data_IF_602134962563
#
_entry.id   IF_602134962563
#
_cell.length_a   1.000
_cell.length_b   1.000
_cell.length_c   1.000
_cell.angle_alpha   90.00
_cell.angle_beta   90.00
_cell.angle_gamma   90.00
#
_symmetry.space_group_name_H-M   'P 1'
#
loop_
_entity.id
_entity.type
_entity.pdbx_description
1 polymer ?
#
# COMPACT_ATOMS: atom_id res chain seq x y z
N UNK A 1 18.89 -25.51 -28.72
CA UNK A 1 17.16 -25.44 -28.33
C UNK A 1 16.99 -26.98 -27.21
N UNK A 2 15.57 -26.29 -26.95
CA UNK A 2 14.97 -27.49 -26.30
C UNK A 2 14.97 -28.64 -26.45
N UNK A 3 14.65 -30.17 -26.05
CA UNK A 3 14.48 -31.23 -26.45
C UNK A 3 12.60 -31.42 -26.54
N UNK A 4 12.42 -31.31 -27.59
CA UNK A 4 11.11 -31.63 -28.29
C UNK A 4 10.09 -33.06 -27.67
N UNK A 5 11.04 -33.27 -27.36
CA UNK A 5 10.18 -34.79 -27.25
C UNK A 5 9.79 -35.10 -25.82
N UNK A 6 10.58 -34.19 -24.37
CA UNK A 6 10.49 -33.80 -23.25
C UNK A 6 8.55 -33.47 -23.31
N UNK A 7 8.04 -33.49 -21.72
CA UNK A 7 6.72 -32.73 -21.63
C UNK A 7 6.80 -31.26 -21.18
N UNK A 8 5.94 -30.37 -21.59
CA UNK A 8 6.18 -29.00 -21.65
C UNK A 8 5.15 -28.99 -20.72
N UNK A 9 5.71 -27.95 -19.49
CA UNK A 9 4.74 -27.17 -18.46
C UNK A 9 4.79 -25.75 -18.37
N UNK A 10 3.55 -25.37 -18.67
CA UNK A 10 3.81 -24.04 -19.00
C UNK A 10 2.85 -23.44 -17.83
N UNK A 11 3.97 -21.88 -17.21
CA UNK A 11 3.12 -21.17 -16.37
C UNK A 11 3.00 -19.72 -16.53
N UNK A 12 1.71 -19.55 -16.08
CA UNK A 12 1.79 -17.78 -16.09
C UNK A 12 1.99 -17.39 -14.99
N UNK A 13 2.96 -15.72 -15.13
CA UNK A 13 2.97 -15.06 -13.86
C UNK A 13 2.54 -13.79 -13.95
N UNK A 14 1.27 -13.14 -13.52
CA UNK A 14 1.39 -11.67 -13.83
C UNK A 14 2.03 -10.57 -12.95
N UNK A 15 2.52 -9.68 -12.71
CA UNK A 15 3.47 -9.00 -12.17
C UNK A 15 2.92 -8.00 -11.68
N UNK A 16 2.19 -7.81 -10.36
CA UNK A 16 1.44 -6.88 -9.92
C UNK A 16 2.38 -6.19 -8.68
N UNK A 17 1.45 -4.84 -8.23
CA UNK A 17 1.96 -3.94 -7.57
C UNK A 17 1.38 -2.47 -7.43
N UNK A 18 2.25 -2.19 -6.02
CA UNK A 18 1.25 -0.49 -5.84
C UNK A 18 2.40 0.46 -5.34
N UNK A 19 2.81 1.35 -6.38
CA UNK A 19 3.80 2.26 -5.92
C UNK A 19 3.85 3.57 -5.13
N UNK A 20 2.39 3.44 -4.49
CA UNK A 20 2.01 4.22 -3.68
C UNK A 20 2.34 3.31 -2.09
N UNK A 21 1.95 2.15 -1.83
CA UNK A 21 2.27 1.44 -0.57
C UNK A 21 3.71 0.87 -0.96
N UNK A 22 4.68 0.76 -2.16
CA UNK A 22 5.35 -0.14 -2.33
C UNK A 22 5.46 -1.57 -2.00
N UNK A 23 4.50 -1.93 -2.57
CA UNK A 23 4.11 -3.59 -2.22
C UNK A 23 4.27 -4.29 -3.70
N UNK A 24 5.03 -5.34 -3.88
CA UNK A 24 5.36 -5.98 -5.31
C UNK A 24 5.03 -7.34 -5.19
N UNK A 25 5.14 -7.90 -5.92
CA UNK A 25 3.98 -9.52 -6.27
C UNK A 25 4.04 -10.28 -7.33
N UNK A 26 4.20 -11.57 -7.48
CA UNK A 26 3.42 -12.11 -8.18
C UNK A 26 2.00 -12.36 -8.10
N UNK A 27 0.78 -12.60 -9.69
CA UNK A 27 -0.55 -12.82 -8.96
C UNK A 27 -1.39 -12.38 -7.61
N UNK A 28 -0.81 -11.01 -7.57
CA UNK A 28 -1.10 -9.99 -6.21
C UNK A 28 -1.12 -10.85 -4.84
N UNK A 29 0.28 -12.55 -4.68
CA UNK A 29 -0.04 -12.65 -3.91
C UNK A 29 2.06 -12.39 -3.52
N UNK A 30 2.24 -12.24 -2.62
CA UNK A 30 3.52 -12.05 -1.80
C UNK A 30 4.53 -13.20 -1.35
N UNK A 31 5.55 -13.27 -1.17
CA UNK A 31 6.18 -14.87 -1.05
C UNK A 31 5.51 -15.77 0.05
N UNK A 32 5.13 -14.48 1.22
CA UNK A 32 4.39 -14.88 2.42
C UNK A 32 2.71 -15.67 2.34
N UNK A 33 2.16 -15.06 1.20
CA UNK A 33 0.98 -15.74 0.18
C UNK A 33 1.08 -16.55 -0.40
N UNK A 34 1.73 -17.03 -0.99
CA UNK A 34 2.06 -17.78 -2.16
C UNK A 34 3.68 -18.03 -2.55
N UNK A 35 4.31 -18.98 -2.32
CA UNK A 35 5.65 -19.58 -2.07
C UNK A 35 6.34 -19.90 -3.81
N UNK A 36 5.40 -21.20 -3.57
CA UNK A 36 5.99 -22.21 -4.35
C UNK A 36 5.45 -22.14 -5.70
N UNK A 37 6.15 -22.57 -6.61
CA UNK A 37 5.83 -22.85 -7.99
C UNK A 37 6.54 -24.75 -8.24
N UNK A 38 5.80 -25.27 -8.03
CA UNK A 38 6.35 -26.88 -7.98
C UNK A 38 6.37 -26.88 -9.54
N UNK A 39 7.55 -27.98 -10.03
CA UNK A 39 7.84 -28.27 -11.39
C UNK A 39 8.48 -29.46 -11.01
N UNK A 40 8.64 -30.63 -12.49
CA UNK A 40 9.04 -31.60 -12.45
C UNK A 40 10.45 -32.16 -12.86
N UNK A 41 11.04 -32.85 -12.21
CA UNK A 41 12.41 -33.37 -12.84
C UNK A 41 12.69 -33.60 -14.27
N UNK A 42 13.10 -33.39 -15.58
CA UNK A 42 13.08 -33.79 -16.91
C UNK A 42 12.27 -33.17 -18.04
N UNK A 43 11.21 -32.58 -17.29
CA UNK A 43 10.57 -31.75 -18.18
C UNK A 43 10.65 -30.24 -18.40
N UNK A 44 10.23 -29.56 -20.01
CA UNK A 44 10.85 -28.09 -20.39
C UNK A 44 10.01 -27.62 -19.31
N UNK A 45 10.60 -26.42 -18.85
CA UNK A 45 9.36 -25.66 -18.38
C UNK A 45 9.35 -24.08 -19.44
N UNK A 46 8.17 -23.89 -19.68
CA UNK A 46 7.99 -22.31 -20.33
C UNK A 46 7.44 -21.33 -19.31
N UNK A 47 8.09 -20.34 -18.88
CA UNK A 47 7.64 -19.08 -18.10
C UNK A 47 6.60 -18.06 -18.64
N UNK A 48 5.91 -17.57 -19.06
CA UNK A 48 5.44 -16.74 -19.69
C UNK A 48 4.85 -15.29 -18.47
N UNK A 49 5.46 -14.22 -18.40
CA UNK A 49 5.18 -13.35 -17.60
C UNK A 49 4.76 -12.30 -18.45
N UNK A 50 3.64 -11.85 -17.59
CA UNK A 50 2.97 -10.23 -17.69
C UNK A 50 2.75 -9.16 -17.18
N UNK A 51 3.84 -8.26 -17.09
CA UNK A 51 3.77 -7.20 -16.22
C UNK A 51 2.07 -5.91 -16.19
N UNK A 52 1.81 -6.00 -15.40
CA UNK A 52 1.02 -4.87 -15.21
C UNK A 52 1.11 -3.75 -14.61
N UNK A 53 2.28 -3.42 -14.14
CA UNK A 53 2.77 -2.29 -13.23
C UNK A 53 3.49 -1.43 -14.69
N UNK A 54 3.61 -0.22 -13.82
CA UNK A 54 4.57 0.67 -14.02
C UNK A 54 5.49 0.73 -13.96
N UNK A 55 6.61 -0.08 -13.28
CA UNK A 55 7.55 -0.35 -13.16
C UNK A 55 8.39 -1.45 -13.93
N UNK A 56 9.48 -1.17 -14.14
CA UNK A 56 10.38 -2.08 -14.78
C UNK A 56 11.00 -3.25 -13.96
N UNK A 57 11.25 -4.96 -13.74
CA UNK A 57 11.65 -5.59 -13.31
C UNK A 57 12.56 -6.40 -13.78
N UNK A 58 13.45 -6.47 -13.22
CA UNK A 58 14.65 -7.45 -13.36
C UNK A 58 14.18 -8.82 -12.83
N UNK A 59 13.92 -9.60 -13.57
CA UNK A 59 13.69 -11.09 -12.93
C UNK A 59 14.90 -12.09 -12.83
N UNK A 60 15.18 -12.78 -11.70
CA UNK A 60 15.98 -13.26 -11.53
C UNK A 60 16.02 -14.61 -11.34
N UNK A 61 16.39 -16.23 -11.88
CA UNK A 61 16.15 -17.57 -11.26
C UNK A 61 17.76 -18.30 -10.96
N UNK A 62 17.31 -18.37 -9.67
CA UNK A 62 18.44 -18.80 -9.25
C UNK A 62 18.76 -20.68 -9.99
N UNK A 63 19.80 -21.19 -9.85
CA UNK A 63 20.22 -22.36 -10.15
C UNK A 63 19.86 -22.79 -11.71
N UNK A 64 19.39 -21.83 -12.59
CA UNK A 64 18.85 -22.29 -14.20
C UNK A 64 20.24 -20.81 -15.05
N UNK A 65 20.11 -21.74 -16.22
CA UNK A 65 20.16 -20.53 -17.21
C UNK A 65 18.64 -21.10 -17.72
N UNK A 66 18.20 -19.86 -18.61
CA UNK A 66 16.93 -20.29 -19.17
C UNK A 66 17.19 -19.43 -20.63
N UNK A 67 16.48 -19.84 -21.95
CA UNK A 67 16.33 -19.52 -23.07
C UNK A 67 15.70 -18.33 -22.70
N UNK A 68 15.88 -16.67 -23.02
CA UNK A 68 14.51 -15.90 -23.19
C UNK A 68 14.00 -15.83 -24.56
N UNK A 69 13.22 -16.05 -25.07
CA UNK A 69 12.42 -16.46 -26.16
C UNK A 69 12.07 -15.01 -26.90
N UNK A 70 12.60 -14.64 -27.96
CA UNK A 70 12.55 -13.42 -28.89
C UNK A 70 12.68 -13.52 -30.27
N UNK A 71 12.38 -12.71 -30.76
CA UNK A 71 12.30 -12.93 -32.17
C UNK A 71 13.14 -13.86 -32.97
N UNK A 72 14.36 -14.00 -32.51
CA UNK A 72 15.75 -14.94 -33.17
C UNK A 72 15.34 -16.39 -33.20
N UNK A 73 14.01 -16.98 -32.48
CA UNK A 73 13.70 -18.30 -32.71
C UNK A 73 14.77 -19.29 -31.84
N UNK A 74 15.40 -20.06 -32.79
CA UNK A 74 16.59 -21.22 -31.76
C UNK A 74 17.73 -20.10 -31.44
N UNK A 75 17.86 -18.99 -32.31
CA UNK A 75 19.24 -18.15 -31.42
C UNK A 75 18.94 -17.02 -30.74
N UNK A 76 17.60 -17.60 -29.83
CA UNK A 76 17.51 -16.74 -28.35
C UNK A 76 18.67 -16.83 -27.54
N UNK A 77 18.62 -15.88 -27.02
CA UNK A 77 19.84 -15.63 -25.75
C UNK A 77 19.92 -16.38 -24.72
N UNK A 78 20.80 -17.28 -24.29
CA UNK A 78 20.98 -17.81 -22.68
C UNK A 78 21.11 -16.92 -21.81
N UNK A 79 20.17 -16.80 -20.65
CA UNK A 79 20.33 -15.33 -19.71
C UNK A 79 20.01 -16.50 -18.67
N UNK A 80 20.09 -15.87 -16.82
CA UNK A 80 19.79 -16.02 -15.85
C UNK A 80 18.94 -15.31 -15.42
N UNK A 81 18.99 -14.03 -15.71
CA UNK A 81 18.43 -12.81 -15.27
C UNK A 81 17.67 -11.79 -16.77
N UNK A 82 16.56 -11.30 -16.91
CA UNK A 82 15.94 -10.89 -17.75
C UNK A 82 15.44 -9.39 -16.92
N UNK A 83 15.42 -8.54 -17.80
CA UNK A 83 14.03 -7.39 -17.03
C UNK A 83 13.20 -7.56 -18.10
N UNK A 84 11.96 -7.35 -17.90
CA UNK A 84 10.67 -6.87 -18.37
C UNK A 84 9.99 -5.45 -17.98
N UNK A 85 9.50 -4.55 -19.23
CA UNK A 85 9.55 -3.36 -18.86
C UNK A 85 7.97 -3.19 -18.92
N UNK A 86 7.61 -2.11 -18.30
CA UNK A 86 6.01 -1.95 -18.37
C UNK A 86 5.53 -2.38 -19.14
N UNK A 87 4.32 -2.79 -18.88
CA UNK A 87 3.16 -3.47 -19.43
C UNK A 87 3.57 -4.44 -20.60
N UNK A 88 5.09 -4.72 -20.20
CA UNK A 88 5.50 -5.89 -21.38
C UNK A 88 5.47 -7.21 -21.12
N UNK A 89 5.24 -8.33 -21.92
CA UNK A 89 5.48 -9.40 -22.07
C UNK A 89 6.68 -9.84 -21.94
N UNK A 90 7.05 -11.20 -21.83
CA UNK A 90 8.40 -11.85 -21.93
C UNK A 90 8.22 -13.29 -21.18
N UNK A 91 8.36 -14.55 -22.31
CA UNK A 91 8.94 -15.73 -22.36
C UNK A 91 9.86 -16.20 -21.69
N UNK A 92 10.63 -17.39 -20.92
CA UNK A 92 11.42 -17.48 -20.77
C UNK A 92 11.16 -19.34 -21.28
N UNK A 93 12.55 -19.57 -21.42
CA UNK A 93 12.05 -21.03 -21.23
C UNK A 93 13.44 -22.49 -20.69
N UNK A 94 13.39 -23.45 -20.13
CA UNK A 94 14.59 -24.21 -19.70
C UNK A 94 14.05 -25.12 -19.53
N UNK A 95 15.44 -26.20 -19.43
CA UNK A 95 15.21 -27.74 -18.86
C UNK A 95 15.43 -27.94 -17.42
N UNK A 96 13.87 -28.42 -16.83
CA UNK A 96 13.96 -28.41 -15.50
C UNK A 96 15.15 -29.63 -15.02
N UNK A 97 16.27 -29.81 -14.91
CA UNK A 97 17.50 -30.64 -15.39
C UNK A 97 17.93 -30.47 -13.94
N UNK A 98 17.80 -29.71 -12.77
CA UNK A 98 18.49 -29.59 -11.25
C UNK A 98 17.51 -30.22 -10.36
N UNK A 99 17.93 -30.29 -9.08
CA UNK A 99 17.34 -30.90 -8.14
C UNK A 99 16.90 -29.34 -6.56
N UNK A 100 16.03 -29.66 -6.00
CA UNK A 100 15.79 -28.94 -4.90
C UNK A 100 15.02 -27.23 -4.89
N UNK A 101 15.10 -26.98 -4.00
CA UNK A 101 14.42 -25.38 -4.05
C UNK A 101 15.21 -24.20 -4.60
N UNK A 102 14.89 -23.47 -5.79
CA UNK A 102 15.50 -22.23 -6.40
C UNK A 102 14.93 -20.91 -6.41
N UNK A 103 15.63 -19.97 -5.42
CA UNK A 103 14.86 -18.81 -5.27
C UNK A 103 14.69 -18.24 -6.44
N UNK A 104 13.11 -17.43 -6.69
CA UNK A 104 12.91 -17.02 -7.97
C UNK A 104 12.55 -15.40 -7.86
N UNK A 105 13.23 -14.41 -8.28
CA UNK A 105 12.79 -12.73 -7.48
C UNK A 105 13.21 -11.66 -8.18
N UNK A 106 12.67 -10.61 -8.01
CA UNK A 106 13.01 -9.30 -8.75
C UNK A 106 14.34 -9.21 -7.99
N UNK A 107 15.25 -8.54 -9.10
CA UNK A 107 16.70 -8.00 -8.69
C UNK A 107 16.50 -6.74 -8.10
N UNK A 108 15.27 -5.53 -8.32
CA UNK A 108 15.49 -4.60 -7.61
C UNK A 108 15.27 -5.03 -5.94
N UNK A 109 16.47 -4.79 -5.25
CA UNK A 109 15.78 -5.04 -3.52
C UNK A 109 14.74 -4.76 -3.12
N UNK A 110 14.57 -3.37 -2.91
CA UNK A 110 13.18 -3.18 -2.63
C UNK A 110 12.06 -4.46 -2.88
N UNK A 111 11.62 -4.54 -4.17
CA UNK A 111 10.50 -5.50 -4.77
C UNK A 111 10.62 -6.45 -4.00
N UNK A 112 12.06 -7.19 -4.27
CA UNK A 112 12.23 -8.61 -3.20
C UNK A 112 11.53 -8.42 -1.83
N UNK A 113 12.33 -7.62 -1.23
CA UNK A 113 11.68 -6.93 0.07
C UNK A 113 10.16 -7.27 0.51
N UNK A 114 9.72 -6.43 -0.30
CA UNK A 114 7.90 -6.36 -0.54
C UNK A 114 7.91 -7.22 -0.81
N UNK A 115 7.84 -8.04 -1.12
CA UNK A 115 7.26 -9.79 -1.63
C UNK A 115 7.37 -10.45 -3.21
N UNK A 116 7.96 -9.40 -3.91
CA UNK A 116 8.35 -10.08 -5.45
C UNK A 116 9.23 -11.42 -5.48
N UNK A 117 8.71 -12.08 -5.06
CA UNK A 117 9.84 -13.50 -5.07
C UNK A 117 8.98 -15.03 -4.99
N UNK A 118 9.42 -16.15 -5.69
CA UNK A 118 8.56 -17.51 -5.92
C UNK A 118 9.97 -18.20 -5.29
N UNK A 119 9.37 -19.52 -5.28
CA UNK A 119 10.68 -20.76 -5.26
C UNK A 119 10.12 -21.62 -6.14
N UNK A 120 11.18 -21.98 -7.24
CA UNK A 120 10.96 -22.64 -8.29
C UNK A 120 11.21 -23.97 -7.73
N UNK A 121 10.43 -25.04 -7.16
CA UNK A 121 10.07 -26.27 -6.46
C UNK A 121 10.14 -27.42 -7.18
N UNK A 122 11.32 -28.66 -7.03
CA UNK A 122 11.00 -29.83 -7.90
C UNK A 122 10.50 -30.80 -7.01
N UNK A 123 9.63 -31.20 -7.72
CA UNK A 123 8.72 -32.44 -6.63
C UNK A 123 9.21 -33.53 -6.73
N UNK A 124 9.27 -34.13 -5.26
CA UNK A 124 10.23 -35.03 -4.77
C UNK A 124 11.44 -35.32 -4.52
N UNK A 125 11.78 -33.74 -4.88
CA UNK A 125 13.66 -33.37 -4.37
C UNK A 125 13.25 -33.27 -2.53
N UNK A 126 14.85 -33.51 -2.05
CA UNK A 126 14.62 -33.11 -0.70
C UNK A 126 14.94 -31.58 -0.33
N UNK A 127 13.91 -30.89 0.29
CA UNK A 127 14.28 -29.55 0.63
C UNK A 127 15.41 -29.22 0.65
N UNK A 128 15.89 -28.00 0.36
CA UNK A 128 17.01 -27.40 0.45
C UNK A 128 17.18 -27.04 2.19
N UNK A 129 18.70 -26.72 2.62
CA UNK A 129 18.82 -26.73 4.04
C UNK A 129 18.19 -25.21 4.56
N UNK A 130 18.57 -24.21 3.60
CA UNK A 130 17.72 -22.71 3.77
C UNK A 130 16.62 -22.27 3.63
N UNK A 131 15.60 -23.64 2.48
CA UNK A 131 14.13 -23.36 2.67
C UNK A 131 13.78 -24.61 4.14
N UNK A 132 14.95 -25.43 4.94
CA UNK A 132 14.11 -25.41 6.35
C UNK A 132 14.21 -24.28 7.17
N UNK A 133 15.27 -23.34 7.29
CA UNK A 133 15.35 -22.45 8.24
C UNK A 133 15.07 -20.96 7.78
N UNK A 134 15.54 -20.60 6.54
CA UNK A 134 15.82 -18.99 6.01
C UNK A 134 14.68 -18.30 5.56
N UNK A 135 13.67 -19.52 4.97
CA UNK A 135 12.24 -18.98 4.55
C UNK A 135 11.08 -17.98 5.47
N UNK A 136 11.22 -18.75 6.79
CA UNK A 136 10.60 -18.12 7.88
C UNK A 136 11.03 -16.40 7.40
N UNK A 137 12.20 -16.41 7.65
CA UNK A 137 12.85 -14.32 7.57
C UNK A 137 12.39 -13.53 6.30
N UNK A 138 12.48 -14.55 5.02
CA UNK A 138 12.32 -13.73 3.63
C UNK A 138 10.53 -13.44 4.26
N UNK A 139 9.75 -14.59 4.54
CA UNK A 139 8.45 -14.19 4.15
C UNK A 139 7.89 -13.32 5.36
N UNK A 140 9.16 -12.54 6.38
CA UNK A 140 8.65 -11.93 7.45
C UNK A 140 9.15 -10.54 6.68
N UNK A 141 9.63 -10.80 6.32
CA UNK A 141 10.35 -9.11 5.30
C UNK A 141 9.10 -8.65 4.59
N UNK A 142 8.62 -9.10 3.64
CA UNK A 142 7.88 -8.96 2.86
C UNK A 142 6.17 -8.54 3.64
N UNK A 143 5.85 -8.66 4.99
CA UNK A 143 4.79 -8.60 5.83
C UNK A 143 5.09 -7.52 7.22
N UNK A 144 6.48 -6.98 7.04
CA UNK A 144 6.62 -6.07 8.22
C UNK A 144 5.82 -5.04 8.46
N UNK A 145 6.12 -4.54 9.79
CA UNK A 145 4.96 -3.44 9.83
C UNK A 145 5.82 -1.73 9.73
N UNK A 146 5.11 -1.08 9.02
CA UNK A 146 6.17 0.23 8.57
C UNK A 146 5.32 1.03 9.20
N UNK A 147 5.54 1.66 10.38
CA UNK A 147 4.97 2.78 11.02
C UNK A 147 5.42 4.47 10.00
N UNK A 148 4.53 5.24 10.52
CA UNK A 148 5.26 6.41 10.39
C UNK A 148 3.53 7.75 10.75
N UNK A 149 4.46 8.73 11.16
CA UNK A 149 4.00 9.48 11.84
C UNK A 149 4.02 10.97 11.54
N UNK A 150 2.71 12.30 11.11
CA UNK A 150 3.07 13.37 11.28
C UNK A 150 2.32 14.14 12.28
N UNK A 151 3.18 15.31 13.22
CA UNK A 151 2.76 15.70 14.47
C UNK A 151 2.84 17.27 13.99
N UNK A 152 1.97 18.13 13.20
CA UNK A 152 1.24 19.81 13.51
C UNK A 152 1.70 19.97 14.29
N UNK A 153 1.98 21.12 14.89
CA UNK A 153 1.88 22.08 15.68
C UNK A 153 1.46 23.60 15.55
N UNK A 154 0.58 24.42 15.19
CA UNK A 154 0.54 25.27 14.30
C UNK A 154 -0.63 25.64 15.93
N UNK A 155 -0.85 27.51 15.51
CA UNK A 155 -1.11 28.51 16.47
C UNK A 155 -2.52 27.59 16.71
N UNK A 156 -3.07 27.41 15.61
CA UNK A 156 -4.50 26.77 16.39
C UNK A 156 -4.84 25.93 17.05
N UNK A 157 -3.89 24.47 16.73
CA UNK A 157 -3.63 23.07 17.82
C UNK A 157 -2.93 22.48 17.18
N UNK A 158 -3.09 21.26 17.74
CA UNK A 158 -1.96 20.07 17.18
C UNK A 158 -2.92 19.13 16.57
N UNK A 159 -2.20 18.39 15.83
CA UNK A 159 -2.90 17.57 14.76
C UNK A 159 -1.75 16.67 14.36
N UNK A 160 -2.52 15.36 14.89
CA UNK A 160 -1.64 14.24 14.36
C UNK A 160 -2.50 13.11 13.74
N UNK A 161 -1.50 12.78 12.93
CA UNK A 161 -1.66 11.65 11.47
C UNK A 161 -0.51 10.79 11.85
N UNK A 162 -1.16 8.55 12.34
CA UNK A 162 0.08 8.35 12.67
C UNK A 162 -0.84 6.89 11.65
N UNK A 163 0.66 6.32 10.75
CA UNK A 163 -0.32 4.74 9.99
C UNK A 163 0.35 3.57 10.59
N UNK A 164 0.28 2.36 10.88
CA UNK A 164 1.06 1.19 10.86
C UNK A 164 0.30 0.64 9.74
N UNK A 165 0.91 0.44 8.86
CA UNK A 165 0.71 -0.69 7.74
C UNK A 165 1.87 -2.04 7.19
N UNK A 166 1.29 -2.91 6.89
CA UNK A 166 1.82 -4.30 6.08
C UNK A 166 1.19 -4.40 4.62
N UNK A 167 1.75 -5.59 4.07
CA UNK A 167 1.29 -5.93 2.89
C UNK A 167 -0.19 -5.75 2.43
N UNK A 168 -0.93 -5.72 3.75
CA UNK A 168 -2.63 -6.40 3.39
C UNK A 168 -3.57 -5.07 4.24
N UNK A 169 -2.90 -4.85 5.51
CA UNK A 169 -3.43 -3.89 6.29
C UNK A 169 -3.09 -2.88 6.77
N UNK A 170 -3.79 -1.79 7.54
CA UNK A 170 -3.74 -0.49 7.54
C UNK A 170 -4.26 -0.21 9.04
N UNK A 171 -3.38 0.45 9.86
CA UNK A 171 -3.73 1.11 10.91
C UNK A 171 -3.68 2.50 11.24
N UNK A 172 -4.79 3.42 9.99
CA UNK A 172 -4.79 4.52 10.61
C UNK A 172 -5.52 5.05 11.52
N UNK A 173 -4.93 6.14 12.02
CA UNK A 173 -4.68 6.96 13.25
C UNK A 173 -4.65 8.73 13.07
N UNK A 174 -6.05 9.78 13.16
CA UNK A 174 -6.48 10.49 13.16
C UNK A 174 -6.52 11.45 14.19
N UNK A 175 -5.53 12.37 14.87
CA UNK A 175 -5.95 13.44 15.92
C UNK A 175 -6.18 14.54 15.71
N UNK A 176 -6.96 15.48 16.49
CA UNK A 176 -6.75 17.10 16.19
C UNK A 176 -7.44 17.70 17.57
N UNK A 177 -6.93 18.64 17.94
CA UNK A 177 -6.85 19.24 19.67
C UNK A 177 -6.32 20.73 19.40
N UNK A 178 -7.29 21.46 19.85
CA UNK A 178 -7.14 22.84 19.76
C UNK A 178 -6.99 23.61 21.01
N UNK A 179 -6.23 24.35 21.33
CA UNK A 179 -6.06 24.87 22.88
C UNK A 179 -6.99 25.90 22.97
N UNK A 180 -8.46 25.23 22.47
CA UNK A 180 -9.55 25.73 23.29
C UNK A 180 -9.89 24.68 23.58
N UNK A 181 -9.56 23.28 24.19
CA UNK A 181 -9.96 22.15 24.21
C UNK A 181 -11.00 21.26 23.57
N UNK A 182 -11.33 21.85 22.80
CA UNK A 182 -11.93 20.86 21.31
C UNK A 182 -11.15 19.52 20.78
N UNK A 183 -11.55 18.35 20.91
CA UNK A 183 -11.10 17.55 20.59
C UNK A 183 -11.56 16.25 19.05
N UNK A 184 -10.71 15.70 18.13
CA UNK A 184 -11.27 14.47 17.55
C UNK A 184 -10.33 13.49 17.42
N UNK A 185 -10.81 12.71 17.55
CA UNK A 185 -9.81 11.63 17.12
C UNK A 185 -10.95 10.50 15.64
N UNK A 186 -10.15 9.99 14.98
CA UNK A 186 -10.68 8.80 13.93
C UNK A 186 -9.74 8.30 14.59
N UNK A 187 -10.18 6.71 14.15
CA UNK A 187 -9.31 5.51 13.99
C UNK A 187 -9.95 4.52 13.22
N UNK A 188 -9.00 3.97 12.01
CA UNK A 188 -9.52 2.93 10.87
C UNK A 188 -8.59 1.78 10.97
N UNK A 189 -9.20 1.02 10.75
CA UNK A 189 -8.41 -0.39 10.36
C UNK A 189 -9.12 -1.06 9.16
N UNK A 190 -7.68 -0.80 8.34
CA UNK A 190 -8.00 -1.02 6.71
C UNK A 190 -7.75 -2.76 6.07
N UNK A 191 -8.79 -3.02 5.19
CA UNK A 191 -8.21 -4.30 4.48
C UNK A 191 -8.21 -4.10 3.05
N UNK A 192 -7.34 -4.07 2.55
CA UNK A 192 -7.03 -4.22 0.99
C UNK A 192 -7.58 -5.29 0.03
N UNK A 193 -8.29 -5.20 -0.80
CA UNK A 193 -9.36 -6.23 -1.33
C UNK A 193 -9.34 -6.92 -2.47
N UNK A 194 -8.61 -5.27 -3.56
CA UNK A 194 -8.00 -6.05 -4.92
C UNK A 194 -6.52 -6.50 -5.07
N UNK A 195 -6.47 -6.24 -6.45
CA UNK A 195 -4.96 -6.96 -7.14
C UNK A 195 -3.92 -5.27 -6.66
N UNK A 196 -4.11 -4.53 -7.48
CA UNK A 196 -3.33 -3.33 -7.05
C UNK A 196 -3.50 -2.38 -5.74
N UNK A 197 -4.23 -3.06 -4.89
CA UNK A 197 -4.50 -2.43 -3.25
C UNK A 197 -5.00 -0.90 -3.61
N UNK A 198 -6.03 -0.62 -4.86
CA UNK A 198 -6.60 0.57 -4.74
C UNK A 198 -7.81 0.49 -3.90
N UNK A 199 -8.70 -0.14 -3.52
CA UNK A 199 -9.77 -0.77 -3.14
C UNK A 199 -9.41 -1.20 -1.39
N UNK A 200 -9.77 -0.33 -0.48
CA UNK A 200 -9.82 -1.38 0.74
C UNK A 200 -10.83 -0.70 1.50
N UNK A 201 -11.34 -2.20 2.75
CA UNK A 201 -12.90 -2.11 4.09
C UNK A 201 -12.09 -1.65 4.39
N UNK A 202 -13.49 -0.63 5.47
CA UNK A 202 -12.59 -0.48 6.64
C UNK A 202 -13.16 -0.22 7.59
N UNK A 203 -12.81 -1.03 9.27
CA UNK A 203 -14.11 -0.99 10.34
C UNK A 203 -13.22 0.65 11.27
N UNK A 204 -13.84 1.19 11.57
CA UNK A 204 -13.42 2.38 12.52
C UNK A 204 -14.33 2.77 13.64
N UNK A 205 -13.81 3.97 14.66
CA UNK A 205 -14.45 4.69 15.57
C UNK A 205 -13.98 5.93 15.58
N UNK A 206 -14.90 7.10 15.52
CA UNK A 206 -15.40 8.17 15.45
C UNK A 206 -15.64 8.66 16.75
N UNK A 207 -14.55 9.54 17.73
CA UNK A 207 -14.38 10.64 19.16
C UNK A 207 -14.17 12.17 18.97
N UNK A 208 -15.60 12.23 18.95
CA UNK A 208 -15.48 14.35 19.16
C UNK A 208 -16.32 14.34 20.64
N UNK A 209 -14.97 15.88 20.95
CA UNK A 209 -16.32 16.15 21.87
C UNK A 209 -15.43 17.84 21.90
N UNK A 210 -16.62 18.66 21.11
CA UNK A 210 -15.67 20.14 20.48
C UNK A 210 -16.84 21.03 21.61
N UNK A 211 -16.12 21.76 22.26
CA UNK A 211 -16.76 22.77 23.55
C UNK A 211 -16.85 24.27 23.28
N UNK A 212 -15.96 25.05 22.09
CA UNK A 212 -16.28 25.95 21.67
C UNK A 212 -16.72 26.23 20.46
N UNK A 213 -17.14 25.33 19.11
CA UNK A 213 -17.82 25.58 17.97
C UNK A 213 -19.23 25.36 18.05
N UNK A 214 -19.43 26.55 17.36
CA UNK A 214 -20.57 26.90 17.20
C UNK A 214 -21.76 26.12 16.56
N UNK A 215 -22.45 25.27 16.48
CA UNK A 215 -23.39 24.82 15.19
C UNK A 215 -24.51 26.08 14.63
N UNK A 216 -24.64 25.46 13.79
CA UNK A 216 -26.00 26.57 12.63
C UNK A 216 -26.72 26.30 13.18
N UNK A 217 -27.21 25.09 13.98
CA UNK A 217 -29.02 24.42 14.48
C UNK A 217 -29.07 25.20 15.60
N UNK A 218 -27.80 26.12 16.31
CA UNK A 218 -27.93 25.91 17.95
C UNK A 218 -29.23 27.57 18.17
N UNK A 219 -30.30 27.08 18.09
CA UNK A 219 -31.68 27.99 18.46
C UNK A 219 -31.64 27.69 19.88
N UNK A 220 -31.34 28.87 20.66
CA UNK A 220 -31.30 29.02 22.33
C UNK A 220 -30.55 27.73 22.98
N UNK A 221 -29.69 28.14 23.19
CA UNK A 221 -29.19 27.18 24.65
C UNK A 221 -27.72 26.23 24.66
N UNK A 222 -26.58 26.57 23.81
CA UNK A 222 -25.56 26.12 24.63
C UNK A 222 -25.10 24.88 23.92
N UNK A 223 -23.50 24.78 23.93
CA UNK A 223 -23.04 23.49 23.96
C UNK A 223 -23.70 22.31 24.46
N UNK A 224 -24.13 21.84 25.19
CA UNK A 224 -24.71 21.08 26.24
C UNK A 224 -24.19 19.46 25.40
N UNK A 225 -23.44 18.82 26.07
CA UNK A 225 -23.10 17.31 26.03
C UNK A 225 -24.27 16.48 26.20
N UNK A 226 -25.21 16.03 25.31
CA UNK A 226 -26.13 15.36 25.02
C UNK A 226 -25.75 14.12 25.01
N UNK A 227 -26.41 12.82 25.55
CA UNK A 227 -26.37 11.74 25.60
C UNK A 227 -26.08 10.67 24.38
N UNK A 228 -26.77 11.63 23.25
CA UNK A 228 -27.16 11.44 21.67
C UNK A 228 -25.85 12.46 21.26
N UNK A 229 -25.20 10.91 19.90
CA UNK A 229 -24.58 11.86 19.15
C UNK A 229 -24.89 12.85 18.14
N UNK A 230 -24.21 13.76 17.85
CA UNK A 230 -24.25 14.83 17.38
C UNK A 230 -22.62 15.87 16.99
N UNK A 231 -23.44 16.99 16.05
CA UNK A 231 -21.69 17.32 15.19
C UNK A 231 -20.56 17.38 16.52
N UNK A 232 -20.80 17.90 17.48
CA UNK A 232 -20.30 18.49 18.77
C UNK A 232 -19.17 17.45 19.68
N UNK A 233 -20.58 16.36 19.89
CA UNK A 233 -20.35 15.48 20.45
C UNK A 233 -20.78 14.31 20.10
N UNK A 234 -19.62 13.04 19.67
CA UNK A 234 -19.77 11.78 19.10
C UNK A 234 -18.87 10.80 19.77
N UNK A 235 -19.46 9.49 19.91
CA UNK A 235 -18.58 8.41 20.22
C UNK A 235 -19.44 7.31 18.85
N UNK A 236 -19.10 7.27 18.16
CA UNK A 236 -19.38 6.04 17.39
C UNK A 236 -18.33 4.86 16.28
N UNK A 237 -19.24 3.93 16.45
CA UNK A 237 -18.43 2.92 15.56
C UNK A 237 -19.02 3.29 13.60
N UNK A 238 -18.05 3.16 12.93
CA UNK A 238 -18.13 3.25 11.48
C UNK A 238 -17.81 2.05 10.76
N UNK A 239 -18.28 1.72 9.32
CA UNK A 239 -17.29 0.82 8.76
C UNK A 239 -17.67 1.79 7.14
N UNK A 240 -16.66 1.45 6.31
CA UNK A 240 -16.56 2.08 5.02
C UNK A 240 -15.74 1.50 3.93
N UNK A 241 -15.71 2.10 3.35
CA UNK A 241 -14.66 1.53 1.93
C UNK A 241 -14.18 2.67 2.09
N UNK A 242 -12.66 2.54 0.69
CA UNK A 242 -12.04 3.40 0.11
C UNK A 242 -11.31 2.86 -1.18
N UNK A 243 -11.24 4.19 -2.18
CA UNK A 243 -11.14 4.23 -3.29
C UNK A 243 -9.94 4.70 -3.69
N UNK A 244 -8.22 4.76 -4.09
CA UNK A 244 -7.90 5.34 -4.65
C UNK A 244 -8.39 5.85 -6.18
N UNK A 245 -8.66 7.03 -6.49
CA UNK A 245 -8.85 7.43 -8.13
C UNK A 245 -7.24 7.64 -9.07
N UNK A 246 -7.64 8.14 -9.74
CA UNK A 246 -6.87 8.54 -10.70
C UNK A 246 -6.38 10.20 -9.91
N UNK A 247 -4.58 10.55 -10.14
CA UNK A 247 -4.47 11.38 -9.62
C UNK A 247 -4.27 11.66 -8.46
N UNK A 248 -4.37 10.11 -7.54
CA UNK A 248 -3.99 9.68 -6.36
C UNK A 248 -5.15 10.69 -5.30
N UNK A 249 -5.97 10.22 -5.96
CA UNK A 249 -7.62 11.28 -5.15
C UNK A 249 -7.80 9.70 -4.32
N UNK A 250 -8.07 10.56 -2.84
CA UNK A 250 -8.33 9.04 -2.09
C UNK A 250 -10.02 9.72 -1.98
N UNK A 251 -11.05 8.07 -1.98
CA UNK A 251 -12.23 8.83 -2.09
C UNK A 251 -12.52 7.28 -0.94
N UNK A 252 -13.29 7.98 -0.13
CA UNK A 252 -13.95 7.24 0.74
C UNK A 252 -15.27 7.11 0.96
N UNK A 253 -16.20 6.66 1.33
CA UNK A 253 -17.66 6.23 1.34
C UNK A 253 -17.52 5.38 2.76
N UNK A 254 -18.49 6.03 4.05
CA UNK A 254 -18.41 5.59 5.17
C UNK A 254 -20.12 5.79 5.70
N UNK A 255 -20.46 4.42 6.89
CA UNK A 255 -21.45 5.01 7.26
C UNK A 255 -21.29 4.40 9.16
N UNK A 256 -22.13 5.53 9.39
CA UNK A 256 -21.83 5.16 10.97
C UNK A 256 -23.47 4.20 11.23
N UNK A 257 -23.49 3.35 12.82
CA UNK A 257 -24.36 2.63 12.87
C UNK A 257 -25.72 3.22 13.45
N UNK A 258 -26.21 3.99 12.81
CA UNK A 258 -27.09 4.96 13.03
C UNK A 258 -27.56 5.23 11.59
N UNK A 259 -26.41 4.68 10.25
CA UNK A 259 -27.06 5.08 9.29
C UNK A 259 -26.67 6.36 8.08
N UNK A 260 -25.55 7.25 8.98
CA UNK A 260 -25.72 8.27 8.33
C UNK A 260 -24.66 8.17 7.23
N UNK A 261 -25.11 7.91 5.75
CA UNK A 261 -23.74 8.09 5.23
C UNK A 261 -22.58 9.51 5.17
N UNK A 262 -21.23 9.39 4.93
CA UNK A 262 -20.37 10.74 4.40
C UNK A 262 -20.08 10.08 3.51
N UNK A 263 -19.25 10.88 2.21
CA UNK A 263 -18.04 10.60 1.49
C UNK A 263 -17.88 11.92 2.05
N UNK A 264 -15.58 11.41 1.74
CA UNK A 264 -14.66 12.25 1.68
C UNK A 264 -13.89 12.57 0.59
N UNK A 265 -12.95 13.16 0.40
CA UNK A 265 -12.38 12.75 -1.11
C UNK A 265 -11.09 13.89 -0.35
N UNK A 266 -9.98 13.20 -0.54
CA UNK A 266 -8.51 13.48 -0.05
C UNK A 266 -7.72 13.43 -0.97
N UNK A 267 -6.81 14.71 -1.31
CA UNK A 267 -5.35 13.87 -1.80
C UNK A 267 -4.39 14.86 -0.77
N UNK A 268 -3.32 14.26 -0.45
CA UNK A 268 -2.38 14.54 0.14
C UNK A 268 -0.94 14.71 -0.88
N UNK A 269 0.24 15.50 -0.22
CA UNK A 269 1.49 15.70 -1.20
C UNK A 269 1.66 15.75 -2.49
N UNK A 270 0.48 17.02 -2.76
CA UNK A 270 0.10 17.49 -3.78
C UNK A 270 1.77 18.31 -4.08
N UNK A 271 2.92 17.65 -5.33
CA UNK A 271 3.58 18.76 -5.19
C UNK A 271 4.11 19.87 -6.10
N UNK A 272 4.20 21.36 -5.63
CA UNK A 272 3.52 22.20 -6.02
C UNK A 272 4.79 22.93 -6.69
N UNK A 273 6.07 22.66 -5.84
CA UNK A 273 7.57 22.52 -6.09
C UNK A 273 8.48 21.77 -5.52
N UNK A 274 10.08 21.12 -5.56
CA UNK A 274 10.91 20.59 -5.21
C UNK A 274 10.33 20.22 -3.31
N UNK A 275 9.83 22.00 -2.64
CA UNK A 275 10.09 21.62 -1.20
C UNK A 275 8.85 21.98 -0.59
N UNK A 276 7.71 21.77 -1.58
CA UNK A 276 6.38 22.82 -1.22
C UNK A 276 5.68 21.76 -1.71
N UNK A 277 4.82 21.51 -0.82
CA UNK A 277 3.51 20.35 -0.79
C UNK A 277 2.29 20.72 -0.46
N UNK A 278 1.11 20.72 -1.19
CA UNK A 278 -0.33 20.78 -1.18
C UNK A 278 -1.17 19.77 -0.57
N UNK A 279 -1.67 20.04 0.47
CA UNK A 279 -3.09 19.02 0.90
C UNK A 279 -4.31 19.39 0.74
N UNK A 280 -5.28 18.76 0.64
CA UNK A 280 -6.74 19.30 0.61
C UNK A 280 -7.40 17.74 1.18
N UNK A 281 -8.75 18.28 1.90
CA UNK A 281 -9.70 17.42 1.95
C UNK A 281 -11.07 17.94 2.20
N UNK A 282 -12.05 16.93 1.73
CA UNK A 282 -13.76 17.89 1.52
C UNK A 282 -14.23 16.55 2.61
N UNK A 283 -15.37 16.83 3.03
CA UNK A 283 -16.62 15.96 3.05
C UNK A 283 -18.04 16.01 2.72
N UNK A 284 -18.80 15.41 3.13
CA UNK A 284 -20.46 15.61 2.69
C UNK A 284 -21.11 16.45 3.93
N UNK A 285 -20.32 16.13 5.17
CA UNK A 285 -20.23 17.49 6.31
C UNK A 285 -20.22 19.04 6.33
N UNK A 286 -19.21 18.93 5.27
CA UNK A 286 -19.11 20.40 4.77
C UNK A 286 -18.01 21.14 5.65
N UNK A 287 -16.89 20.05 6.20
CA UNK A 287 -15.77 20.20 6.63
C UNK A 287 -14.47 20.06 5.46
N UNK A 288 -14.03 21.29 5.40
CA UNK A 288 -12.86 21.09 4.29
C UNK A 288 -11.50 21.71 5.16
N UNK A 289 -10.53 21.32 4.57
CA UNK A 289 -9.07 21.44 4.97
C UNK A 289 -8.43 21.90 3.44
N UNK A 290 -7.45 22.85 3.99
CA UNK A 290 -6.42 23.48 2.95
C UNK A 290 -5.11 23.47 3.46
N UNK A 291 -3.78 22.68 3.51
CA UNK A 291 -2.83 22.48 3.57
C UNK A 291 -1.58 22.84 2.82
N UNK A 292 -0.93 23.57 3.71
CA UNK A 292 0.68 23.92 3.03
C UNK A 292 1.71 23.36 3.24
N UNK A 293 2.79 22.69 3.30
CA UNK A 293 4.00 22.44 3.89
C UNK A 293 5.11 22.89 2.97
N UNK A 294 5.97 23.49 3.70
CA UNK A 294 7.59 23.83 3.01
C UNK A 294 8.41 22.56 3.79
N UNK A 295 9.11 21.89 3.25
CA UNK A 295 10.25 20.94 3.73
C UNK A 295 11.39 21.40 3.95
N UNK A 296 11.76 22.02 5.32
CA UNK A 296 13.25 22.52 6.37
C UNK A 296 14.23 20.86 6.00
N UNK A 297 13.42 20.03 6.72
CA UNK A 297 14.50 19.06 6.46
C UNK A 297 13.42 17.65 6.27
N UNK A 298 14.32 16.09 6.49
CA UNK A 298 13.47 14.96 6.50
C UNK A 298 12.65 14.96 7.61
N UNK A 299 12.81 16.07 8.80
CA UNK A 299 11.93 15.53 9.79
C UNK A 299 11.29 16.79 10.12
N UNK A 300 11.37 17.65 9.17
CA UNK A 300 10.67 19.20 9.85
C UNK A 300 10.21 20.19 8.64
N UNK A 301 8.88 20.39 8.68
CA UNK A 301 8.46 21.42 7.71
C UNK A 301 8.21 22.82 8.39
N UNK A 302 8.06 23.58 7.80
CA UNK A 302 7.16 24.86 7.98
C UNK A 302 5.64 24.45 7.46
N UNK A 303 4.88 24.89 8.43
CA UNK A 303 3.04 24.64 7.58
C UNK A 303 2.25 24.93 8.11
N UNK A 304 1.22 25.54 7.05
CA UNK A 304 0.02 26.05 7.54
C UNK A 304 -0.81 25.02 7.10
N UNK A 305 -2.05 25.74 7.72
CA UNK A 305 -3.45 24.92 7.34
C UNK A 305 -4.63 25.99 7.79
N UNK A 306 -6.11 25.48 7.11
CA UNK A 306 -6.87 26.54 7.41
C UNK A 306 -7.72 24.87 7.16
N UNK A 307 -8.38 24.69 8.28
CA UNK A 307 -9.64 24.48 8.48
C UNK A 307 -11.16 25.28 8.68
N UNK A 308 -11.85 24.52 8.25
CA UNK A 308 -12.86 25.61 8.45
C UNK A 308 -13.69 25.86 9.40
N UNK A 309 -13.70 25.06 10.68
CA UNK A 309 -14.05 25.05 12.15
C UNK A 309 -12.81 25.45 12.81
N UNK A 310 -11.79 25.31 12.42
CA UNK A 310 -10.44 25.60 13.84
C UNK A 310 -9.71 26.75 12.99
N UNK A 311 -10.02 27.46 11.79
CA UNK A 311 -10.03 28.47 11.11
C UNK A 311 -8.21 28.35 10.87
N UNK A 312 -7.64 29.82 10.45
CA UNK A 312 -6.18 29.38 10.17
C UNK A 312 -5.33 29.16 10.93
N UNK A 313 -4.07 28.99 10.48
CA UNK A 313 -3.09 27.99 11.31
C UNK A 313 -1.43 28.20 10.92
N UNK A 314 -1.21 28.12 11.62
CA UNK A 314 0.72 28.36 10.96
C UNK A 314 1.72 27.42 12.00
N UNK A 315 2.61 27.15 11.57
CA UNK A 315 3.94 26.41 12.37
C UNK A 315 4.35 25.45 12.15
N UNK A 316 4.71 24.50 12.93
CA UNK A 316 5.34 23.56 12.23
C UNK A 316 5.17 22.01 12.29
N UNK A 317 5.45 20.99 11.12
CA UNK A 317 4.89 19.65 11.27
C UNK A 317 6.18 18.75 11.46
N UNK A 318 6.45 17.87 11.95
CA UNK A 318 7.41 16.93 12.52
C UNK A 318 7.20 15.63 11.79
N UNK A 319 7.57 15.15 11.00
CA UNK A 319 7.43 13.74 10.17
C UNK A 319 8.33 12.56 11.08
N UNK A 320 8.18 11.70 10.94
CA UNK A 320 8.82 10.01 11.23
C UNK A 320 8.29 8.86 10.54
#
# INVERSE_FOLDING_TARGET
>A
TLDSTKQWREIHLSLTGNMLRYVWSFDNKTLSESDNIPIRKGENVRMVFQNTTMMRHPLHLHGHFFRLVNAQGAYSPMKHTFDIQSMGKVTIEFDANEDQDWFFHCHTLYHLMSGMARVISYEGSPQNEYARTGYRHLKREDNKLYPWADLSVHSQGSFLEANLSNNKNALEFEGRVNYQGNYETETHLLRYLDKRQFLAAFVGYDLRDNKTLRSASDTDGGNRRTAENNRNFRRQAEVGVYYLLPLLVRAELRTDLTGQLRAQLERRDIPLSNNVFMDIRGNTDREFTLGFRYMVSKYASLSTNYDNQYGWGAGLTFHY
#
